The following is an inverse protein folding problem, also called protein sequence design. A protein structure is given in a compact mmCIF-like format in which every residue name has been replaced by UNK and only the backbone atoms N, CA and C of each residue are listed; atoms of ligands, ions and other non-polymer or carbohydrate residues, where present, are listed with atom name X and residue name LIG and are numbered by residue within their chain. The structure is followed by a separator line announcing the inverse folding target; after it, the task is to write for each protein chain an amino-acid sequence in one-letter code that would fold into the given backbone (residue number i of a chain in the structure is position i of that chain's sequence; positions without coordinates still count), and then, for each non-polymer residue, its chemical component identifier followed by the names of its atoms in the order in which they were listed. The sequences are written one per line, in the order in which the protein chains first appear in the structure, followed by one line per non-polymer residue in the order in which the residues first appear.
data_IF_301242260987
#
_entry.id   IF_301242260987
#
_cell.length_a   1.000
_cell.length_b   1.000
_cell.length_c   1.000
_cell.angle_alpha   90.00
_cell.angle_beta   90.00
_cell.angle_gamma   90.00
#
_symmetry.space_group_name_H-M   'P 1'
#
loop_
_entity.id
_entity.type
_entity.pdbx_description
1 polymer ?
#
# COMPACT_ATOMS: atom_id res chain seq x y z
N UNK A 1 -11.70 -1.64 0.56
CA UNK A 1 -13.02 -2.06 0.59
C UNK A 1 -12.13 -1.69 2.05
N UNK A 2 -12.87 -1.21 2.95
CA UNK A 2 -12.99 -1.22 4.65
C UNK A 2 -12.71 -2.41 5.05
N UNK A 3 -12.76 -2.38 6.40
CA UNK A 3 -12.82 -3.65 7.07
C UNK A 3 -14.46 -3.62 7.31
N UNK A 4 -15.63 -2.88 7.31
CA UNK A 4 -16.96 -3.36 6.88
C UNK A 4 -17.55 -3.59 5.58
N UNK A 5 -18.44 -4.86 5.31
CA UNK A 5 -18.21 -5.40 4.45
C UNK A 5 -19.20 -4.62 3.30
N UNK A 6 -18.95 -4.40 2.07
CA UNK A 6 -19.39 -4.00 1.18
C UNK A 6 -19.13 -2.36 0.99
N UNK A 7 -18.09 -1.85 1.90
CA UNK A 7 -17.86 -0.28 2.08
C UNK A 7 -16.77 -0.14 1.87
N UNK A 8 -16.52 0.81 0.45
CA UNK A 8 -15.43 1.17 -0.28
C UNK A 8 -14.89 2.97 -0.24
N UNK A 9 -13.97 3.09 -0.17
CA UNK A 9 -13.54 4.45 0.06
C UNK A 9 -11.93 4.61 -1.07
N UNK A 10 -11.53 5.70 -1.02
CA UNK A 10 -10.90 5.93 -2.20
C UNK A 10 -10.38 7.60 -2.28
N UNK A 11 -9.46 8.13 -2.21
CA UNK A 11 -8.55 9.62 -2.56
C UNK A 11 -8.74 10.02 -1.09
N UNK A 12 -8.78 11.44 -1.40
CA UNK A 12 -8.17 11.59 -0.11
C UNK A 12 -9.05 11.29 1.13
N UNK A 13 -10.48 11.46 1.01
CA UNK A 13 -11.34 10.34 2.18
C UNK A 13 -10.56 9.27 2.85
N UNK A 14 -9.70 8.66 2.14
CA UNK A 14 -8.97 7.59 2.74
C UNK A 14 -7.57 7.69 3.00
N UNK A 15 -7.02 8.68 2.56
CA UNK A 15 -5.44 9.10 2.54
C UNK A 15 -5.17 10.61 1.53
N UNK A 16 -4.43 11.63 2.13
CA UNK A 16 -4.18 12.97 1.33
C UNK A 16 -3.09 12.16 0.14
N UNK A 17 -3.49 12.26 -1.22
CA UNK A 17 -2.50 12.26 -2.19
C UNK A 17 -1.76 13.46 -2.42
N UNK A 18 -0.73 13.59 -2.99
CA UNK A 18 -0.30 14.16 -3.07
C UNK A 18 -0.43 15.04 -4.63
N UNK A 19 -0.81 14.03 -5.62
CA UNK A 19 -0.86 14.02 -7.31
C UNK A 19 -2.36 13.45 -7.22
N UNK A 20 -3.20 14.21 -8.47
CA UNK A 20 -4.47 14.00 -8.51
C UNK A 20 -4.56 12.88 -9.57
N UNK A 21 -3.53 12.19 -9.98
CA UNK A 21 -3.42 11.29 -11.33
C UNK A 21 -3.72 9.57 -9.98
N UNK A 22 -2.88 10.05 -8.36
CA UNK A 22 -3.34 8.90 -7.29
C UNK A 22 -4.42 8.85 -7.06
N UNK A 23 -5.09 10.05 -7.13
CA UNK A 23 -6.96 10.27 -6.32
C UNK A 23 -7.50 9.49 -7.43
N UNK A 24 -7.54 9.61 -8.96
CA UNK A 24 -8.30 9.17 -9.59
C UNK A 24 -7.42 7.71 -9.86
N UNK A 25 -6.27 7.51 -9.87
CA UNK A 25 -6.13 5.74 -10.20
C UNK A 25 -6.80 4.85 -9.07
N UNK A 26 -7.21 5.16 -7.55
CA UNK A 26 -7.62 5.10 -6.38
C UNK A 26 -9.18 4.55 -6.69
N UNK A 27 -9.60 5.99 -7.46
CA UNK A 27 -11.02 5.89 -7.67
C UNK A 27 -11.68 4.91 -8.44
N UNK A 28 -10.92 4.75 -9.58
CA UNK A 28 -11.01 3.35 -10.47
C UNK A 28 -10.98 2.23 -10.07
N UNK A 29 -9.78 1.70 -9.44
CA UNK A 29 -9.89 0.98 -8.65
C UNK A 29 -10.83 0.16 -7.65
N UNK A 30 -11.28 1.34 -6.57
CA UNK A 30 -12.04 1.35 -5.78
C UNK A 30 -13.90 0.99 -6.37
N UNK A 31 -13.99 1.91 -7.50
CA UNK A 31 -15.25 1.74 -8.65
C UNK A 31 -15.72 0.14 -8.68
N UNK A 32 -14.06 -0.53 -9.32
CA UNK A 32 -14.22 -1.23 -10.35
C UNK A 32 -14.23 -2.82 -9.01
N UNK A 33 -13.53 -2.42 -8.09
CA UNK A 33 -13.84 -3.45 -7.00
C UNK A 33 -15.01 -3.37 -5.86
N UNK A 34 -15.96 -2.22 -5.93
CA UNK A 34 -16.96 -2.15 -5.67
C UNK A 34 -18.56 -2.86 -6.74
N UNK A 35 -17.97 -2.70 -8.07
CA UNK A 35 -19.04 -3.17 -9.11
C UNK A 35 -18.56 -4.26 -9.30
N UNK A 36 -17.42 -4.83 -8.76
CA UNK A 36 -17.53 -6.86 -8.68
C UNK A 36 -17.51 -7.31 -7.10
N UNK A 37 -18.37 -6.58 -6.27
CA UNK A 37 -18.14 -7.34 -5.03
C UNK A 37 -19.80 -8.63 -5.20
N UNK A 38 -18.46 -9.28 -4.26
CA UNK A 38 -19.64 -10.33 -3.55
C UNK A 38 -18.52 -11.05 -2.37
N UNK A 39 -19.93 -10.55 -1.59
CA UNK A 39 -19.48 -10.92 -0.22
C UNK A 39 -18.77 -12.75 0.01
N UNK A 40 -17.87 -12.37 0.63
CA UNK A 40 -16.20 -13.34 0.21
C UNK A 40 -15.56 -13.31 1.15
N UNK A 41 -14.99 -14.82 1.92
CA UNK A 41 -13.99 -15.05 2.93
C UNK A 41 -13.09 -14.28 2.67
N UNK A 42 -12.38 -13.57 3.66
CA UNK A 42 -11.35 -12.11 3.50
C UNK A 42 -10.50 -12.96 4.55
N UNK A 43 -8.97 -13.47 4.07
CA UNK A 43 -7.90 -13.20 4.41
C UNK A 43 -6.70 -12.23 4.45
N UNK A 44 -6.93 -10.70 5.86
CA UNK A 44 -6.03 -9.93 5.82
C UNK A 44 -5.00 -9.88 6.48
N UNK A 45 -3.61 -10.19 5.64
CA UNK A 45 -2.33 -9.60 6.01
C UNK A 45 -2.51 -8.36 6.50
N UNK A 46 -1.66 -8.18 7.81
CA UNK A 46 -0.95 -7.10 8.38
C UNK A 46 0.15 -6.46 7.19
N UNK A 47 -0.13 -5.27 6.65
CA UNK A 47 1.32 -4.28 6.93
C UNK A 47 2.43 -3.88 8.15
N UNK A 48 3.20 -4.84 8.84
CA UNK A 48 3.81 -3.87 9.71
C UNK A 48 4.86 -3.01 9.05
N UNK A 49 5.04 -1.71 9.50
CA UNK A 49 5.75 -0.99 9.62
C UNK A 49 6.89 -0.75 10.58
N UNK A 50 8.10 -0.27 10.56
CA UNK A 50 8.90 0.05 12.22
C UNK A 50 8.76 2.03 12.29
N UNK A 51 9.23 2.43 12.85
CA UNK A 51 9.11 3.66 13.37
C UNK A 51 9.94 4.43 12.66
N UNK A 52 10.11 4.14 11.61
CA UNK A 52 10.59 5.10 10.02
C UNK A 52 9.66 5.56 9.45
N UNK A 53 8.52 4.88 9.45
CA UNK A 53 7.36 5.99 8.59
C UNK A 53 6.65 5.89 9.54
N UNK A 54 5.50 7.12 9.22
CA UNK A 54 4.49 8.07 9.25
C UNK A 54 3.20 7.04 9.07
N UNK A 55 3.44 6.71 8.52
CA UNK A 55 2.32 5.27 7.74
C UNK A 55 2.69 4.98 6.49
N UNK A 56 1.90 3.62 6.14
CA UNK A 56 2.27 2.79 4.92
C UNK A 56 0.68 2.46 4.76
N UNK A 57 0.00 2.78 3.22
CA UNK A 57 -1.09 2.10 2.64
C UNK A 57 -1.03 1.19 1.56
N UNK A 58 -1.71 0.42 1.05
CA UNK A 58 -2.62 -0.10 2.16
C UNK A 58 -1.77 -0.63 3.55
N UNK A 59 -3.16 -0.83 5.07
CA UNK A 59 -2.53 -1.28 6.18
C UNK A 59 -2.54 -2.89 6.17
N UNK A 60 -3.57 -3.42 4.84
CA UNK A 60 -4.07 -4.75 5.30
C UNK A 60 -3.84 -5.10 3.94
N UNK A 61 -3.58 -6.47 3.40
CA UNK A 61 -3.64 -7.08 2.02
C UNK A 61 -4.59 -8.34 2.17
N UNK A 62 -5.40 -8.50 1.30
CA UNK A 62 -6.22 -9.70 0.90
C UNK A 62 -5.35 -10.58 0.70
N UNK A 63 -4.89 -11.24 1.32
CA UNK A 63 -4.28 -12.86 0.77
C UNK A 63 -4.78 -13.35 -0.37
N UNK A 64 -6.00 -13.54 0.04
CA UNK A 64 -6.75 -14.33 -1.24
C UNK A 64 -6.97 -13.75 -2.68
N UNK A 65 -6.46 -12.45 -2.52
CA UNK A 65 -7.03 -11.18 -3.88
C UNK A 65 -5.69 -10.59 -4.16
N UNK A 66 -4.45 -11.14 -3.71
CA UNK A 66 -3.22 -10.41 -3.74
C UNK A 66 -3.18 -10.16 -5.97
N UNK A 67 -2.57 -9.42 -6.32
CA UNK A 67 -2.45 -9.02 -7.59
C UNK A 67 -0.74 -9.14 -7.74
N UNK A 68 -0.41 -9.58 -9.14
CA UNK A 68 0.58 -9.48 -9.98
C UNK A 68 1.72 -8.18 -9.28
N UNK A 69 0.69 -7.17 -8.93
CA UNK A 69 0.89 -5.52 -8.44
C UNK A 69 0.51 -5.34 -7.81
N UNK A 70 0.94 -5.29 -6.71
CA UNK A 70 0.33 -4.64 -5.37
C UNK A 70 0.74 -3.10 -5.41
N UNK A 71 0.31 -2.22 -4.98
CA UNK A 71 0.56 -0.88 -4.88
C UNK A 71 0.45 -0.48 -3.68
N UNK A 72 1.75 -0.07 -2.87
CA UNK A 72 2.28 0.73 -1.65
C UNK A 72 2.63 1.67 -1.39
N UNK A 73 1.99 2.95 -0.85
CA UNK A 73 2.75 4.05 -0.59
C UNK A 73 2.75 4.38 0.85
N UNK A 74 3.43 5.08 0.95
CA UNK A 74 4.29 5.65 2.87
C UNK A 74 4.77 6.87 3.00
N UNK A 75 4.44 7.43 4.34
CA UNK A 75 5.61 8.42 3.88
C UNK A 75 6.49 8.15 4.81
N UNK A 76 8.03 8.45 4.84
CA UNK A 76 8.88 8.47 6.21
C UNK A 76 8.50 9.72 7.40
N UNK A 77 8.65 9.35 8.73
CA UNK A 77 8.33 9.89 9.58
C UNK A 77 8.98 11.23 9.99
N UNK A 78 10.04 11.33 9.49
CA UNK A 78 11.52 11.92 9.63
C UNK A 78 12.53 12.39 8.15
N UNK A 79 13.10 13.62 7.79
CA UNK A 79 13.98 13.71 6.70
C UNK A 79 14.91 12.56 6.90
N UNK A 80 15.11 11.93 5.64
CA UNK A 80 16.72 10.77 6.01
C UNK A 80 17.43 10.89 4.33
N UNK A 81 18.93 10.84 4.73
CA UNK A 81 19.68 10.53 3.76
C UNK A 81 19.72 9.30 2.76
N UNK A 82 20.62 9.29 2.80
CA UNK A 82 20.52 7.74 1.76
C UNK A 82 20.01 6.65 2.64
N UNK A 83 19.04 6.16 1.78
CA UNK A 83 18.37 4.91 2.89
C UNK A 83 17.53 3.97 2.21
N UNK A 84 17.83 2.71 2.39
CA UNK A 84 17.24 1.68 1.59
C UNK A 84 16.14 1.15 2.33
N UNK A 85 15.11 0.94 1.87
CA UNK A 85 13.89 0.22 1.83
C UNK A 85 13.70 -1.06 1.11
N UNK A 86 13.37 -1.57 2.97
CA UNK A 86 13.65 -3.44 2.43
C UNK A 86 11.76 -3.57 2.71
N UNK A 87 11.54 -4.86 2.04
CA UNK A 87 9.87 -5.06 2.14
C UNK A 87 10.27 -6.65 2.56
N UNK A 88 9.76 -7.37 3.61
CA UNK A 88 9.91 -8.64 3.87
C UNK A 88 8.86 -9.30 4.11
N UNK A 89 8.36 -10.77 3.57
CA UNK A 89 7.80 -11.96 3.74
C UNK A 89 7.90 -13.07 4.66
N UNK A 90 7.46 -12.95 5.74
CA UNK A 90 8.42 -14.38 6.55
C UNK A 90 9.94 -14.17 6.53
N UNK A 91 10.18 -12.91 6.84
CA UNK A 91 11.49 -12.68 7.42
C UNK A 91 12.28 -12.87 5.95
N UNK A 92 11.69 -13.20 4.90
CA UNK A 92 12.50 -13.39 3.31
C UNK A 92 11.94 -11.89 3.24
N UNK A 93 13.35 -11.41 2.16
CA UNK A 93 13.37 -9.82 1.75
C UNK A 93 12.60 -9.90 0.08
N UNK A 94 11.49 -9.80 -0.29
CA UNK A 94 10.87 -9.74 -1.90
C UNK A 94 11.08 -8.17 -2.41
N UNK A 95 11.71 -7.37 -2.39
CA UNK A 95 11.88 -6.08 -2.38
C UNK A 95 12.85 -5.62 -1.68
N UNK A 96 13.80 -4.52 -2.60
CA UNK A 96 14.57 -3.18 -1.90
C UNK A 96 14.54 -2.42 -2.96
N UNK A 97 14.78 -1.19 -2.34
CA UNK A 97 14.53 -0.10 -3.30
C UNK A 97 15.69 0.89 -2.58
N UNK A 98 16.72 1.65 -2.70
CA UNK A 98 17.51 2.27 -2.68
C UNK A 98 17.23 4.48 -2.77
N UNK A 99 17.11 4.76 -2.06
CA UNK A 99 16.45 6.56 -1.75
C UNK A 99 17.49 7.04 -1.87
N UNK A 100 18.19 8.53 -2.32
CA UNK A 100 18.48 9.48 -2.16
C UNK A 100 18.06 10.38 -0.63
N UNK A 101 16.98 10.46 -0.80
CA UNK A 101 16.63 11.12 -0.11
C UNK A 101 14.97 10.52 0.74
N UNK A 102 14.74 10.82 1.57
CA UNK A 102 13.07 10.34 2.03
C UNK A 102 12.57 11.83 3.11
N UNK A 103 11.65 12.71 2.42
CA UNK A 103 11.59 13.81 3.00
C UNK A 103 9.59 13.16 3.91
N UNK A 104 9.27 13.68 5.16
CA UNK A 104 7.87 13.74 5.45
C UNK A 104 6.52 14.25 4.80
N UNK A 105 7.16 15.67 4.11
CA UNK A 105 6.00 16.20 2.75
C UNK A 105 5.80 14.67 1.65
N UNK A 106 6.77 14.24 1.15
CA UNK A 106 6.44 13.61 0.21
C UNK A 106 6.34 12.17 0.00
N UNK A 107 4.97 12.21 -0.58
CA UNK A 107 4.57 10.67 -0.63
C UNK A 107 4.89 9.51 -1.13
N UNK A 108 5.86 8.29 -1.12
CA UNK A 108 6.80 7.74 -2.11
C UNK A 108 5.41 6.87 -1.95
N UNK A 109 5.81 5.81 -3.69
CA UNK A 109 4.83 4.93 -4.23
C UNK A 109 6.06 3.80 -4.56
N UNK A 110 6.04 2.85 -4.03
CA UNK A 110 6.37 1.56 -4.29
C UNK A 110 5.29 0.23 -5.26
N UNK A 111 5.36 -0.81 -6.36
CA UNK A 111 4.79 -1.45 -6.52
C UNK A 111 5.21 -2.60 -6.61
N UNK A 112 5.13 -3.73 -6.07
CA UNK A 112 5.44 -5.16 -5.33
C UNK A 112 4.73 -6.05 -5.66
N UNK A 113 5.26 -7.15 -6.29
CA UNK A 113 4.83 -8.52 -6.93
C UNK A 113 5.08 -9.84 -5.54
N UNK A 114 3.85 -9.78 -4.82
CA UNK A 114 3.95 -11.24 -3.92
C UNK A 114 3.47 -12.39 -4.51
N UNK A 115 3.67 -12.61 -5.41
CA UNK A 115 3.30 -14.01 -5.96
C UNK A 115 4.69 -14.84 -6.35
N UNK A 116 5.84 -13.67 -6.31
CA UNK A 116 7.49 -14.39 -6.46
C UNK A 116 7.62 -14.78 -4.80
N UNK A 117 7.46 -14.88 -3.73
CA UNK A 117 7.47 -15.46 -2.70
C UNK A 117 7.35 -16.73 -3.14
N UNK A 118 8.17 -17.30 -2.78
CA UNK A 118 7.94 -19.16 -2.96
C UNK A 118 8.55 -19.23 -1.26
#
# INVERSE_FOLDING_TARGET
MTMEDGIFICGNAMHVNDLVDYVSESGESAGKAAANYSKSNRVMAKINSDNSFLYTIPQRIDINKVSDKTVIFFRSNKERGETILTLTVDNKEIFSKKYRSLRPPEMERIVVNFNKVE
#
